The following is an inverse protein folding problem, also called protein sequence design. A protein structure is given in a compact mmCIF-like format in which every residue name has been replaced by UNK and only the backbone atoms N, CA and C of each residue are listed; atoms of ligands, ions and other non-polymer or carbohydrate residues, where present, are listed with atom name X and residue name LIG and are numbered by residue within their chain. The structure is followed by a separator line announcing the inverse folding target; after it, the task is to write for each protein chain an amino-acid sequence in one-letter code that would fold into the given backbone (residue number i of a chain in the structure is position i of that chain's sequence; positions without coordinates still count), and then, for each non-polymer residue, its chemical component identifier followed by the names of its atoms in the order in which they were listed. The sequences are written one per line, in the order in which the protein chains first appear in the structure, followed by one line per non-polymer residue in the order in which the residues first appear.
data_IF_528982873715
#
_entry.id   IF_528982873715
#
_cell.length_a   1.000
_cell.length_b   1.000
_cell.length_c   1.000
_cell.angle_alpha   90.00
_cell.angle_beta   90.00
_cell.angle_gamma   90.00
#
_symmetry.space_group_name_H-M   'P 1'
#
loop_
_entity.id
_entity.type
_entity.pdbx_description
1 polymer ?
#
# COMPACT_ATOMS: atom_id res chain seq x y z
N UNK A 1 -19.11 -16.03 8.73
CA UNK A 1 -17.30 -15.09 8.87
C UNK A 1 -17.31 -14.64 7.87
N UNK A 2 -16.88 -13.40 8.06
CA UNK A 2 -16.21 -12.89 6.52
C UNK A 2 -14.82 -14.16 5.93
N UNK A 3 -14.92 -14.09 4.77
CA UNK A 3 -13.78 -14.34 4.02
C UNK A 3 -12.70 -13.36 3.71
N UNK A 4 -11.56 -14.32 3.87
CA UNK A 4 -10.09 -13.66 3.77
C UNK A 4 -9.36 -14.18 2.84
N UNK A 5 -8.82 -13.79 1.63
CA UNK A 5 -7.98 -13.93 0.96
C UNK A 5 -6.28 -12.90 1.24
N UNK A 6 -5.33 -13.85 0.94
CA UNK A 6 -4.04 -13.26 0.77
C UNK A 6 -3.53 -13.02 -0.75
N UNK A 7 -2.73 -12.04 -1.42
CA UNK A 7 -2.08 -12.02 -2.17
C UNK A 7 -0.86 -11.77 -2.33
N UNK A 8 0.23 -12.46 -3.01
CA UNK A 8 0.91 -12.30 -2.50
C UNK A 8 2.17 -11.89 -3.70
N UNK A 9 2.82 -10.79 -3.57
CA UNK A 9 3.45 -10.13 -4.79
C UNK A 9 4.64 -10.35 -4.91
N UNK A 10 4.96 -10.25 -6.37
CA UNK A 10 6.90 -10.84 -6.54
C UNK A 10 7.69 -9.52 -5.93
N UNK A 11 7.08 -8.67 -5.43
CA UNK A 11 7.97 -7.83 -4.43
C UNK A 11 8.26 -8.04 -3.38
N UNK A 12 7.61 -9.44 -2.63
CA UNK A 12 7.90 -9.63 -1.50
C UNK A 12 6.87 -9.12 -0.46
N UNK A 13 5.81 -8.33 -0.81
CA UNK A 13 4.99 -7.68 -0.26
C UNK A 13 3.45 -8.44 -0.37
N UNK A 14 2.39 -8.36 0.42
CA UNK A 14 1.30 -8.98 0.69
C UNK A 14 0.29 -8.28 0.90
N UNK A 15 -1.39 -8.21 0.32
CA UNK A 15 -2.17 -7.34 1.02
C UNK A 15 -3.48 -8.74 0.94
N UNK A 16 -4.24 -8.32 2.34
CA UNK A 16 -5.04 -9.53 3.07
C UNK A 16 -6.67 -8.36 2.25
N UNK A 17 -6.70 -8.96 2.03
CA UNK A 17 -8.91 -8.55 1.95
C UNK A 17 -9.71 -9.18 2.56
N UNK A 18 -11.07 -8.71 2.49
CA UNK A 18 -12.31 -9.61 2.50
C UNK A 18 -12.46 -10.24 1.01
N UNK A 19 -12.86 -11.14 0.68
CA UNK A 19 -13.00 -11.93 -0.93
C UNK A 19 -14.84 -11.26 -0.74
N UNK A 20 -15.58 -11.08 0.05
CA UNK A 20 -17.19 -10.61 -0.17
C UNK A 20 -17.43 -9.72 1.17
N UNK A 21 -18.45 -9.53 0.68
CA UNK A 21 -19.11 -8.46 1.66
C UNK A 21 -19.41 -8.87 3.16
N UNK A 22 -19.32 -8.35 3.90
CA UNK A 22 -19.40 -9.01 5.49
C UNK A 22 -20.97 -8.95 6.24
N UNK A 23 -21.57 -9.09 5.58
CA UNK A 23 -23.64 -8.91 6.56
C UNK A 23 -23.35 -8.82 7.80
N UNK A 24 -22.30 -9.47 8.77
CA UNK A 24 -22.24 -9.13 9.95
C UNK A 24 -21.95 -7.65 10.24
N UNK A 25 -20.87 -6.89 9.50
CA UNK A 25 -20.11 -5.82 9.44
C UNK A 25 -21.29 -4.62 9.17
N UNK A 26 -22.12 -4.98 8.16
CA UNK A 26 -23.17 -3.98 7.80
C UNK A 26 -24.03 -3.67 9.45
N UNK A 27 -24.53 -4.56 9.95
CA UNK A 27 -25.10 -4.56 11.15
C UNK A 27 -24.62 -4.12 12.41
N UNK A 28 -22.94 -4.61 12.60
CA UNK A 28 -22.63 -4.44 13.73
C UNK A 28 -21.76 -3.53 13.87
N UNK A 29 -21.16 -2.77 12.89
CA UNK A 29 -19.60 -1.98 12.20
C UNK A 29 -18.59 -2.63 13.09
N UNK A 30 -18.75 -3.97 13.54
CA UNK A 30 -17.71 -4.86 14.14
C UNK A 30 -16.75 -5.39 12.79
N UNK A 31 -15.61 -5.20 12.84
CA UNK A 31 -14.81 -5.68 11.86
C UNK A 31 -14.65 -7.15 12.67
N UNK A 32 -14.79 -8.14 11.75
CA UNK A 32 -14.68 -9.98 11.93
C UNK A 32 -13.40 -10.07 11.99
N UNK A 33 -12.54 -10.94 12.75
CA UNK A 33 -11.34 -11.86 12.84
C UNK A 33 -11.18 -12.01 11.46
N UNK A 34 -9.70 -11.45 11.04
CA UNK A 34 -9.36 -11.75 10.00
C UNK A 34 -8.63 -13.45 9.87
N UNK A 35 -9.43 -14.23 9.39
CA UNK A 35 -8.97 -15.36 8.75
C UNK A 35 -8.77 -15.88 7.65
N UNK A 36 -7.76 -15.77 7.29
CA UNK A 36 -6.88 -16.00 5.80
C UNK A 36 -7.63 -17.46 5.32
N UNK A 37 -8.46 -17.75 4.50
CA UNK A 37 -8.81 -19.17 4.01
C UNK A 37 -7.89 -19.31 2.70
N UNK A 38 -7.65 -18.03 1.44
CA UNK A 38 -7.16 -18.81 0.55
C UNK A 38 -6.07 -17.50 0.39
N UNK A 39 -4.84 -18.18 -0.44
CA UNK A 39 -3.80 -17.80 -0.46
C UNK A 39 -3.44 -17.49 -2.07
N UNK A 40 -3.32 -16.51 -2.48
CA UNK A 40 -2.75 -16.52 -4.14
C UNK A 40 -1.38 -15.75 -4.37
N UNK A 41 -0.76 -15.86 -5.67
CA UNK A 41 0.36 -15.26 -6.34
C UNK A 41 0.35 -14.55 -7.54
N UNK A 42 0.64 -13.29 -7.36
CA UNK A 42 0.45 -12.64 -8.53
C UNK A 42 2.02 -12.06 -8.55
N UNK A 43 2.51 -12.30 -10.09
CA UNK A 43 3.66 -12.13 -10.59
C UNK A 43 4.00 -10.18 -10.41
N UNK A 44 2.67 -9.69 -10.26
CA UNK A 44 3.24 -8.10 -10.41
C UNK A 44 3.74 -7.75 -9.10
N UNK A 45 4.15 -6.16 -9.14
CA UNK A 45 4.66 -5.35 -7.87
C UNK A 45 3.82 -4.33 -7.45
N UNK A 46 3.37 -4.82 -6.19
CA UNK A 46 2.33 -3.92 -4.89
C UNK A 46 2.41 -2.52 -5.61
N UNK A 47 0.97 -2.07 -5.56
CA UNK A 47 0.42 -0.68 -6.02
C UNK A 47 1.73 0.46 -5.41
N UNK A 48 2.08 0.01 -3.62
CA UNK A 48 2.87 1.14 -3.45
C UNK A 48 4.50 0.92 -3.91
N UNK A 49 4.94 -0.14 -4.38
CA UNK A 49 6.15 -0.61 -4.88
C UNK A 49 5.85 0.37 -6.13
N UNK A 50 4.87 0.30 -7.07
CA UNK A 50 4.88 0.41 -7.98
C UNK A 50 4.85 2.45 -8.45
N UNK A 51 4.36 2.85 -6.82
CA UNK A 51 4.22 4.43 -7.31
C UNK A 51 5.85 4.54 -6.81
N UNK A 52 6.66 4.21 -5.82
CA UNK A 52 7.88 4.69 -5.86
C UNK A 52 8.86 4.65 -6.86
N UNK A 53 8.57 4.16 -7.85
CA UNK A 53 9.48 3.94 -9.20
C UNK A 53 8.48 5.43 -9.95
N UNK A 54 7.57 5.65 -9.94
CA UNK A 54 7.18 6.74 -11.05
C UNK A 54 7.36 8.38 -9.60
N UNK A 55 8.73 8.42 -9.74
CA UNK A 55 8.29 9.68 -8.78
C UNK A 55 7.45 10.45 -10.26
N UNK A 56 6.23 11.21 -10.04
CA UNK A 56 5.71 12.00 -10.61
C UNK A 56 6.14 13.43 -10.55
N UNK A 57 7.10 13.61 -11.36
CA UNK A 57 7.37 15.25 -11.62
C UNK A 57 6.35 16.46 -11.22
N UNK A 58 6.45 16.66 -10.38
CA UNK A 58 5.67 17.95 -9.73
C UNK A 58 6.20 19.18 -10.56
N UNK A 59 4.90 19.83 -11.21
CA UNK A 59 5.69 20.90 -12.33
C UNK A 59 7.33 22.49 -11.52
N UNK A 60 6.68 22.49 -10.15
CA UNK A 60 7.07 23.07 -9.14
C UNK A 60 8.70 22.76 -8.39
N UNK A 61 8.92 21.00 -8.55
CA UNK A 61 10.10 20.49 -8.16
C UNK A 61 11.56 21.28 -8.47
N UNK A 62 11.49 21.52 -9.82
CA UNK A 62 12.55 22.29 -10.73
C UNK A 62 12.71 23.84 -10.20
N UNK A 63 11.69 24.24 -9.36
CA UNK A 63 11.54 25.88 -9.27
C UNK A 63 12.76 26.29 -7.65
N UNK A 64 12.46 24.60 -7.25
CA UNK A 64 13.81 24.25 -5.65
C UNK A 64 14.67 24.00 -5.92
N UNK A 65 15.89 25.80 -5.58
CA UNK A 65 17.01 25.44 -5.75
C UNK A 65 17.90 24.33 -4.42
N UNK A 66 18.00 23.03 -5.03
CA UNK A 66 18.39 22.30 -3.58
C UNK A 66 19.58 22.64 -3.14
N UNK A 67 20.62 23.28 -3.85
CA UNK A 67 22.23 23.65 -4.09
C UNK A 67 22.09 24.55 -2.78
N UNK A 68 21.29 25.24 -2.40
CA UNK A 68 21.25 26.75 -1.38
C UNK A 68 21.36 25.89 0.08
N UNK A 69 20.49 25.01 0.18
CA UNK A 69 20.35 24.34 1.86
C UNK A 69 22.12 23.35 1.72
N UNK A 70 22.60 24.08 2.55
CA UNK A 70 23.57 23.19 3.03
C UNK A 70 23.58 23.65 4.18
N UNK A 71 23.33 22.20 5.31
CA UNK A 71 23.48 22.17 6.32
C UNK A 71 24.12 22.44 7.62
N UNK A 72 25.52 22.34 7.16
CA UNK A 72 26.72 22.92 7.56
C UNK A 72 27.18 23.82 7.85
N UNK A 73 26.11 24.59 7.48
CA UNK A 73 27.13 26.32 7.10
C UNK A 73 26.72 26.85 8.92
N UNK A 74 25.63 26.13 9.67
CA UNK A 74 25.56 26.86 10.82
C UNK A 74 26.18 26.12 11.97
N UNK A 75 27.74 26.02 11.76
CA UNK A 75 28.69 25.49 13.10
C UNK A 75 29.63 26.19 13.34
#
# INVERSE_FOLDING_TARGET
MCEWYRRNYACGHHFTGASEWCYRYSQTQKRCKVVVTQVDYDSSVCKSCLKKGSKTEVPWEHLIDRTKFDPSRDE
#
